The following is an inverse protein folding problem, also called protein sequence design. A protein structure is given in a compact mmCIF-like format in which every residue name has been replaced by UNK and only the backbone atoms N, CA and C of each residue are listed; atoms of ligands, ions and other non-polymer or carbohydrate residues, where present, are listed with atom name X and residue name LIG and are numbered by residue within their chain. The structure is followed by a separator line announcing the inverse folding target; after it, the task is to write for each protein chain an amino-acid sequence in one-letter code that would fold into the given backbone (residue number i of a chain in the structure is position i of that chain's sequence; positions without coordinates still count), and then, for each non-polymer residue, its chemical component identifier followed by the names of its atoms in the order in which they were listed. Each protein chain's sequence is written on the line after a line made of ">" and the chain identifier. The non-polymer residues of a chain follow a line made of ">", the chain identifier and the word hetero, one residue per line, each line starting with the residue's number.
data_IF_644418866724
#
_entry.id   IF_644418866724
#
_cell.length_a   1.000
_cell.length_b   1.000
_cell.length_c   1.000
_cell.angle_alpha   90.00
_cell.angle_beta   90.00
_cell.angle_gamma   90.00
#
_symmetry.space_group_name_H-M   'P 1'
#
loop_
_entity.id
_entity.type
_entity.pdbx_description
1 polymer ?
#
# COMPACT_ATOMS: atom_id res chain seq x y z
N UNK A 1 -63.86 15.89 15.85
CA UNK A 1 -63.83 16.61 14.74
C UNK A 1 -62.47 17.39 14.53
N UNK A 2 -61.48 16.98 13.75
CA UNK A 2 -61.00 16.21 12.66
C UNK A 2 -60.99 17.50 11.58
N UNK A 3 -59.91 17.90 11.25
CA UNK A 3 -58.93 17.45 10.24
C UNK A 3 -59.11 18.67 9.17
N UNK A 4 -57.98 19.03 8.10
CA UNK A 4 -56.30 18.23 7.60
C UNK A 4 -55.71 19.48 7.45
N UNK A 5 -54.16 19.78 7.67
CA UNK A 5 -52.92 18.95 6.96
C UNK A 5 -52.37 19.51 5.52
N UNK A 6 -51.39 19.93 5.27
CA UNK A 6 -50.43 19.54 4.11
C UNK A 6 -49.40 20.68 4.43
N UNK A 7 -48.24 20.33 4.36
CA UNK A 7 -46.95 19.36 4.12
C UNK A 7 -46.81 18.99 2.76
N UNK A 8 -45.83 19.94 3.00
CA UNK A 8 -44.60 19.44 1.65
C UNK A 8 -43.41 20.41 2.15
N UNK A 9 -42.07 19.92 2.13
CA UNK A 9 -41.28 18.80 1.55
C UNK A 9 -39.59 18.96 1.12
N UNK A 10 -39.50 19.51 2.06
CA UNK A 10 -37.73 19.72 1.58
C UNK A 10 -36.70 18.90 2.37
N UNK A 11 -36.49 17.52 1.23
CA UNK A 11 -35.23 16.80 1.97
C UNK A 11 -34.24 17.98 1.64
N UNK A 12 -33.00 17.64 2.85
CA UNK A 12 -31.37 18.33 2.65
C UNK A 12 -30.94 17.03 2.11
N UNK A 13 -31.48 17.15 1.01
CA UNK A 13 -30.04 16.44 0.08
C UNK A 13 -29.00 17.22 -0.60
N UNK A 14 -28.68 18.26 -0.32
CA UNK A 14 -27.74 18.97 -0.88
C UNK A 14 -26.47 18.94 -0.37
N UNK A 15 -25.80 17.63 0.17
CA UNK A 15 -24.44 17.96 0.90
C UNK A 15 -23.21 17.43 -0.07
N UNK A 16 -22.49 18.53 -0.42
CA UNK A 16 -21.13 18.30 -1.06
C UNK A 16 -21.32 17.79 -2.40
N UNK A 17 -21.69 16.34 -2.45
CA UNK A 17 -21.47 16.36 -3.81
C UNK A 17 -21.69 16.91 -5.09
N UNK A 18 -23.52 16.79 -4.77
CA UNK A 18 -23.97 18.19 -5.45
C UNK A 18 -22.90 19.47 -6.17
N UNK A 19 -21.77 19.80 -5.09
CA UNK A 19 -21.06 21.19 -5.09
C UNK A 19 -20.24 20.60 -6.14
N UNK A 20 -19.61 19.40 -6.36
CA UNK A 20 -18.66 19.00 -7.47
C UNK A 20 -18.98 18.53 -8.60
N UNK A 21 -20.68 17.82 -8.68
CA UNK A 21 -20.96 17.42 -9.61
C UNK A 21 -21.56 19.02 -10.32
N UNK A 22 -21.95 20.00 -9.75
CA UNK A 22 -22.56 21.22 -10.35
C UNK A 22 -21.02 21.56 -10.74
N UNK A 23 -20.02 21.67 -10.77
CA UNK A 23 -18.40 22.31 -11.24
C UNK A 23 -17.92 21.50 -12.48
N UNK A 24 -18.23 19.70 -12.43
CA UNK A 24 -17.99 19.02 -13.28
C UNK A 24 -18.37 19.01 -15.05
N UNK A 25 -19.92 18.92 -14.49
CA UNK A 25 -20.89 18.74 -15.52
C UNK A 25 -20.91 19.81 -16.72
N UNK A 26 -20.66 21.35 -16.07
CA UNK A 26 -20.78 22.80 -16.80
C UNK A 26 -19.68 22.69 -17.76
N UNK A 27 -18.38 22.24 -17.10
CA UNK A 27 -16.83 22.71 -17.21
C UNK A 27 -16.88 21.56 -19.03
N UNK A 28 -17.35 19.96 -18.79
CA UNK A 28 -17.64 18.93 -19.47
C UNK A 28 -18.77 19.41 -21.15
N UNK A 29 -19.64 20.94 -20.74
CA UNK A 29 -19.86 21.59 -21.67
C UNK A 29 -18.94 22.31 -22.67
N UNK A 30 -18.45 22.83 -22.33
CA UNK A 30 -17.01 23.50 -22.94
C UNK A 30 -15.74 23.07 -23.35
N UNK A 31 -15.85 22.84 -24.95
CA UNK A 31 -15.07 22.17 -25.66
C UNK A 31 -13.48 21.97 -25.30
N UNK A 32 -13.26 23.41 -24.93
CA UNK A 32 -11.70 24.10 -24.27
C UNK A 32 -11.42 22.78 -23.54
N UNK A 33 -12.32 23.12 -22.50
CA UNK A 33 -11.84 22.48 -21.40
C UNK A 33 -11.58 21.09 -21.78
N UNK A 34 -12.61 20.33 -22.28
CA UNK A 34 -12.20 18.93 -22.46
C UNK A 34 -11.05 18.64 -23.25
N UNK A 35 -10.63 19.52 -24.16
CA UNK A 35 -9.98 19.28 -25.26
C UNK A 35 -8.32 19.99 -24.56
N UNK A 36 -8.60 20.69 -23.07
CA UNK A 36 -7.13 20.85 -22.52
C UNK A 36 -6.91 19.77 -20.92
N UNK A 37 -7.97 19.06 -21.07
CA UNK A 37 -8.20 18.02 -20.03
C UNK A 37 -6.33 16.71 -20.34
N UNK A 38 -5.96 16.49 -19.47
CA UNK A 38 -4.66 15.50 -19.31
C UNK A 38 -4.76 14.13 -18.19
N UNK A 39 -5.12 14.89 -17.18
CA UNK A 39 -5.31 13.89 -15.82
C UNK A 39 -6.90 14.42 -15.46
N UNK A 40 -7.47 13.03 -15.05
CA UNK A 40 -8.74 13.42 -13.76
C UNK A 40 -8.53 12.73 -13.08
N UNK A 41 -9.10 13.18 -11.88
CA UNK A 41 -9.04 12.50 -10.61
C UNK A 41 -10.20 12.21 -10.19
N UNK A 42 -10.71 11.08 -9.89
CA UNK A 42 -11.97 10.56 -9.18
C UNK A 42 -11.99 10.39 -8.25
N UNK A 43 -12.18 11.13 -7.01
CA UNK A 43 -12.50 10.58 -5.63
C UNK A 43 -13.61 10.53 -5.39
N UNK A 44 -14.29 9.29 -4.36
CA UNK A 44 -15.37 8.72 -3.92
C UNK A 44 -15.84 9.90 -2.76
N UNK A 45 -17.06 9.98 -2.78
CA UNK A 45 -17.87 10.59 -1.50
C UNK A 45 -16.98 9.79 -0.49
N UNK A 46 -17.37 11.13 0.80
CA UNK A 46 -16.50 10.34 1.74
C UNK A 46 -18.14 9.98 2.80
N UNK A 47 -17.26 8.90 3.96
CA UNK A 47 -18.48 7.76 5.00
C UNK A 47 -19.63 8.72 5.49
N UNK A 48 -19.00 9.51 5.50
CA UNK A 48 -20.26 10.89 6.98
C UNK A 48 -21.54 11.44 5.81
N UNK A 49 -21.36 11.52 4.37
CA UNK A 49 -22.54 11.46 3.39
C UNK A 49 -23.18 10.34 3.20
N UNK A 50 -22.13 9.08 3.13
CA UNK A 50 -22.90 7.85 3.50
C UNK A 50 -23.76 7.33 5.13
N UNK A 51 -23.48 8.16 5.93
CA UNK A 51 -24.27 7.89 6.85
C UNK A 51 -25.75 8.44 7.01
N UNK A 52 -25.86 9.87 6.18
CA UNK A 52 -26.84 10.49 5.49
C UNK A 52 -27.94 9.58 4.67
N UNK A 53 -26.94 8.47 3.78
CA UNK A 53 -27.72 7.95 2.72
C UNK A 53 -27.68 6.56 3.10
N UNK A 54 -28.97 5.96 3.12
CA UNK A 54 -28.95 4.21 3.17
C UNK A 54 -27.95 3.87 2.38
N UNK A 55 -26.76 3.36 2.70
CA UNK A 55 -25.82 2.24 2.11
C UNK A 55 -26.57 1.43 0.93
N UNK A 56 -27.58 0.76 1.21
CA UNK A 56 -28.60 0.28 0.38
C UNK A 56 -29.14 0.60 -0.76
N UNK A 57 -29.70 1.79 -0.45
CA UNK A 57 -30.54 2.45 -1.90
C UNK A 57 -29.42 3.30 -2.61
N UNK A 58 -28.20 3.46 -1.85
CA UNK A 58 -26.86 3.84 -2.63
C UNK A 58 -26.38 3.52 -4.08
N UNK A 59 -26.55 1.58 -3.02
CA UNK A 59 -26.23 0.37 -3.87
C UNK A 59 -27.25 0.12 -5.34
N UNK A 60 -28.52 0.54 -4.72
CA UNK A 60 -29.37 -0.10 -5.94
C UNK A 60 -29.69 1.30 -6.70
N UNK A 61 -29.01 2.56 -6.46
CA UNK A 61 -28.93 3.53 -7.47
C UNK A 61 -28.04 3.56 -8.56
N UNK A 62 -26.96 3.03 -7.52
CA UNK A 62 -25.61 2.84 -8.51
C UNK A 62 -26.04 1.64 -9.57
N UNK A 63 -26.04 0.69 -8.81
CA UNK A 63 -27.08 -0.70 -9.60
C UNK A 63 -27.74 -0.55 -11.04
N UNK A 64 -28.41 0.27 -10.63
CA UNK A 64 -29.64 0.79 -11.24
C UNK A 64 -29.31 1.57 -12.59
N UNK A 65 -28.08 2.39 -12.24
CA UNK A 65 -27.52 3.30 -13.65
C UNK A 65 -27.77 4.73 -13.17
N UNK A 66 -29.21 5.06 -12.78
CA UNK A 66 -29.14 6.14 -12.38
C UNK A 66 -28.25 6.85 -11.35
N UNK A 67 -27.09 6.96 -10.85
CA UNK A 67 -26.45 7.27 -10.13
C UNK A 67 -25.97 8.95 -11.14
N UNK A 68 -25.61 9.67 -10.04
CA UNK A 68 -25.04 11.15 -10.74
C UNK A 68 -23.40 10.94 -11.24
N UNK A 69 -22.94 10.28 -10.14
CA UNK A 69 -21.88 9.99 -9.67
C UNK A 69 -20.97 8.93 -10.51
N UNK A 70 -21.64 7.97 -11.14
CA UNK A 70 -21.02 7.12 -12.10
C UNK A 70 -21.43 7.37 -13.37
N UNK A 71 -22.57 8.20 -13.85
CA UNK A 71 -22.66 9.23 -14.92
C UNK A 71 -21.65 9.82 -15.21
N UNK A 72 -21.13 11.04 -14.18
CA UNK A 72 -19.76 11.76 -14.62
C UNK A 72 -18.58 10.89 -14.58
N UNK A 73 -18.32 9.98 -14.16
CA UNK A 73 -17.15 8.70 -14.74
C UNK A 73 -17.79 8.79 -15.84
N UNK A 74 -18.39 8.05 -16.82
CA UNK A 74 -18.46 8.06 -18.30
C UNK A 74 -18.51 9.19 -18.87
N UNK A 75 -18.47 10.68 -18.30
CA UNK A 75 -18.26 11.82 -18.91
C UNK A 75 -16.68 11.70 -19.58
N UNK A 76 -15.83 10.76 -19.36
CA UNK A 76 -14.37 10.66 -18.95
C UNK A 76 -14.35 10.47 -20.86
N UNK A 77 -15.43 9.32 -21.14
CA UNK A 77 -15.07 9.17 -22.77
C UNK A 77 -15.27 10.42 -23.54
N UNK A 78 -15.66 11.77 -22.95
CA UNK A 78 -15.97 13.12 -23.81
C UNK A 78 -14.24 13.73 -23.91
N UNK A 79 -13.36 13.41 -22.97
CA UNK A 79 -12.35 14.13 -22.96
C UNK A 79 -10.71 13.78 -24.05
N UNK A 80 -10.70 13.64 -25.26
CA UNK A 80 -10.23 13.16 -26.51
C UNK A 80 -8.36 13.18 -26.05
N UNK A 81 -8.08 14.46 -25.21
CA UNK A 81 -6.36 14.20 -24.79
C UNK A 81 -5.83 13.87 -23.44
N UNK A 82 -7.30 12.94 -22.65
CA UNK A 82 -6.57 11.92 -21.47
C UNK A 82 -5.90 11.03 -21.45
N UNK A 83 -4.95 11.30 -20.65
CA UNK A 83 -3.71 10.43 -20.50
C UNK A 83 -3.24 9.74 -19.36
N UNK A 84 -3.66 10.57 -17.69
CA UNK A 84 -3.76 9.68 -16.71
C UNK A 84 -5.30 9.78 -15.92
N UNK A 85 -5.15 8.76 -15.42
CA UNK A 85 -6.38 8.48 -13.88
C UNK A 85 -6.07 8.39 -12.69
N UNK A 86 -6.42 9.46 -11.92
CA UNK A 86 -6.51 8.78 -10.33
C UNK A 86 -7.96 8.77 -9.94
N UNK A 87 -7.72 7.09 -9.28
CA UNK A 87 -8.83 7.22 -8.63
C UNK A 87 -8.83 7.18 -6.82
N UNK A 88 -9.27 8.24 -6.46
CA UNK A 88 -8.74 8.24 -5.00
C UNK A 88 -10.39 7.47 -4.21
N UNK A 89 -10.18 6.68 -3.75
CA UNK A 89 -10.94 5.85 -2.58
C UNK A 89 -11.17 6.53 -1.19
N UNK A 90 -12.12 7.19 -0.80
CA UNK A 90 -12.42 8.19 0.30
C UNK A 90 -11.15 6.84 1.97
N UNK A 91 -10.49 7.47 2.67
CA UNK A 91 -9.90 6.20 3.65
C UNK A 91 -10.88 6.20 4.18
N UNK A 92 -11.48 5.41 4.43
CA UNK A 92 -12.48 4.75 5.59
C UNK A 92 -12.07 3.94 6.38
N UNK A 93 -12.43 3.94 7.55
CA UNK A 93 -12.75 3.31 8.31
C UNK A 93 -13.37 1.84 8.45
N UNK A 94 -12.57 1.10 7.87
CA UNK A 94 -13.08 -0.45 7.85
C UNK A 94 -13.37 -0.37 9.41
N UNK A 95 -14.70 -0.72 9.69
CA UNK A 95 -15.15 -1.18 11.43
C UNK A 95 -14.79 -2.75 11.34
N UNK A 96 -13.77 -3.06 11.81
CA UNK A 96 -14.10 -4.70 12.52
C UNK A 96 -14.70 -5.14 12.57
N UNK A 97 -14.88 -6.92 12.48
CA UNK A 97 -15.97 -7.44 12.81
C UNK A 97 -16.08 -7.33 14.20
N UNK A 98 -16.04 -6.57 14.96
CA UNK A 98 -16.57 -5.95 16.52
C UNK A 98 -18.17 -6.41 16.50
N UNK A 99 -18.99 -6.22 15.85
CA UNK A 99 -20.70 -7.04 15.71
C UNK A 99 -21.06 -6.91 14.01
N UNK A 100 -21.69 -7.44 13.76
CA UNK A 100 -22.74 -7.56 12.62
C UNK A 100 -23.09 -6.01 11.46
N UNK A 101 -23.09 -5.41 11.81
CA UNK A 101 -23.71 -3.99 10.94
C UNK A 101 -22.08 -3.77 10.71
N UNK A 102 -20.68 -3.57 11.65
CA UNK A 102 -19.92 -3.19 10.46
C UNK A 102 -19.26 -4.53 9.69
N UNK A 103 -19.47 -5.78 9.97
CA UNK A 103 -19.35 -6.68 8.89
C UNK A 103 -20.29 -6.39 7.48
N UNK A 104 -21.30 -6.05 7.92
CA UNK A 104 -22.49 -6.05 6.51
C UNK A 104 -22.13 -4.19 5.61
N UNK A 105 -21.68 -3.51 6.52
CA UNK A 105 -20.98 -2.01 6.18
C UNK A 105 -20.17 -2.00 5.01
N UNK A 106 -19.10 -2.81 5.74
CA UNK A 106 -17.96 -3.53 5.17
C UNK A 106 -18.12 -3.97 3.93
N UNK A 107 -19.05 -5.21 3.62
CA UNK A 107 -19.43 -5.73 2.31
C UNK A 107 -19.76 -4.62 1.42
N UNK A 108 -20.89 -3.78 2.02
CA UNK A 108 -21.37 -2.67 0.69
C UNK A 108 -20.48 -2.02 0.48
N UNK A 109 -19.31 -1.66 1.36
CA UNK A 109 -18.51 -0.95 0.63
C UNK A 109 -17.11 -1.31 -0.15
N UNK A 110 -17.55 -2.89 0.10
CA UNK A 110 -16.49 -3.20 -0.94
C UNK A 110 -16.91 -3.64 -2.32
N UNK A 111 -18.33 -3.80 -2.07
CA UNK A 111 -19.11 -3.94 -3.74
C UNK A 111 -19.38 -2.29 -3.93
N UNK A 112 -19.64 -1.62 -3.55
CA UNK A 112 -19.49 -0.10 -4.27
C UNK A 112 -18.41 -0.16 -4.81
N UNK A 113 -16.75 -0.12 -4.01
CA UNK A 113 -15.64 0.26 -4.86
C UNK A 113 -15.55 -0.71 -5.92
N UNK A 114 -16.28 -2.03 -6.34
CA UNK A 114 -16.52 -2.51 -7.20
C UNK A 114 -16.79 -2.06 -8.61
N UNK A 115 -17.95 -1.96 -8.03
CA UNK A 115 -19.00 -0.89 -9.39
C UNK A 115 -18.53 0.34 -9.72
N UNK A 116 -17.63 1.17 -8.65
CA UNK A 116 -17.02 2.73 -9.09
C UNK A 116 -15.71 2.08 -9.77
N UNK A 117 -14.86 0.93 -9.77
CA UNK A 117 -14.00 0.70 -10.40
C UNK A 117 -14.00 -0.48 -12.02
N UNK A 118 -14.89 -0.46 -12.30
CA UNK A 118 -15.60 -1.27 -13.67
C UNK A 118 -16.01 -0.15 -13.88
N UNK A 119 -16.78 0.88 -13.45
CA UNK A 119 -17.40 2.14 -14.40
C UNK A 119 -16.01 2.46 -14.70
N UNK A 120 -14.99 2.47 -14.10
CA UNK A 120 -13.70 3.74 -14.37
C UNK A 120 -12.96 2.49 -15.57
N UNK A 121 -12.97 1.40 -15.53
CA UNK A 121 -12.65 0.40 -16.59
C UNK A 121 -13.46 0.34 -17.87
N UNK A 122 -14.51 0.60 -17.49
CA UNK A 122 -15.41 0.44 -18.95
C UNK A 122 -15.53 1.94 -19.76
N UNK A 123 -15.27 2.53 -18.77
CA UNK A 123 -14.86 4.15 -19.79
C UNK A 123 -13.56 4.44 -20.29
N UNK A 124 -12.95 3.49 -19.71
CA UNK A 124 -11.15 3.45 -20.47
C UNK A 124 -11.64 2.97 -21.61
N UNK A 125 -12.46 1.69 -21.75
CA UNK A 125 -12.64 0.84 -22.90
C UNK A 125 -13.48 1.33 -23.96
N UNK A 126 -14.56 1.86 -23.56
CA UNK A 126 -15.31 2.92 -24.33
C UNK A 126 -14.66 4.20 -25.13
N UNK A 127 -13.49 4.61 -24.67
CA UNK A 127 -12.85 6.07 -24.76
C UNK A 127 -11.72 5.73 -25.67
N UNK A 128 -11.19 4.31 -25.43
CA UNK A 128 -10.61 3.49 -26.67
C UNK A 128 -11.21 3.30 -28.09
N UNK A 129 -12.34 3.00 -28.04
CA UNK A 129 -12.71 2.62 -29.26
C UNK A 129 -12.61 4.01 -30.38
N UNK A 130 -12.24 5.22 -30.16
CA UNK A 130 -12.38 6.19 -30.78
C UNK A 130 -10.63 6.46 -31.21
N UNK A 131 -10.61 6.54 -32.04
CA UNK A 131 -8.89 6.31 -32.58
C UNK A 131 -8.37 7.98 -32.31
N UNK A 132 -9.04 8.77 -32.71
CA UNK A 132 -8.36 10.36 -32.43
C UNK A 132 -8.20 10.99 -30.75
N UNK A 133 -8.30 10.10 -29.86
CA UNK A 133 -8.38 9.74 -28.61
C UNK A 133 -7.09 9.33 -28.25
N UNK A 134 -6.30 9.74 -27.31
CA UNK A 134 -4.74 9.82 -26.73
C UNK A 134 -5.27 8.79 -25.89
N UNK A 135 -4.04 7.71 -25.83
CA UNK A 135 -4.20 6.90 -24.95
C UNK A 135 -4.00 7.17 -23.55
N UNK A 136 -4.79 6.62 -22.49
CA UNK A 136 -4.23 6.29 -20.77
C UNK A 136 -3.33 5.16 -20.65
N UNK A 137 -2.06 6.06 -20.26
CA UNK A 137 -0.78 5.31 -19.87
C UNK A 137 -0.68 5.64 -18.25
N UNK A 138 -1.74 6.21 -17.76
CA UNK A 138 -0.49 6.40 -16.13
C UNK A 138 -2.27 5.98 -15.28
N UNK A 139 -2.27 5.12 -14.38
CA UNK A 139 -3.19 4.78 -13.45
C UNK A 139 -2.74 4.97 -11.82
N UNK A 140 -3.31 5.69 -11.31
CA UNK A 140 -3.35 5.52 -9.96
C UNK A 140 -4.39 5.10 -9.42
N UNK A 141 -4.43 4.20 -8.25
CA UNK A 141 -5.10 4.05 -7.19
C UNK A 141 -4.95 4.31 -5.71
N UNK A 142 -5.71 5.10 -5.15
CA UNK A 142 -5.28 5.67 -3.91
C UNK A 142 -6.09 5.44 -2.73
N UNK A 143 -5.70 4.75 -1.71
CA UNK A 143 -6.88 4.07 -0.45
C UNK A 143 -7.77 3.28 -0.76
N UNK A 144 -6.80 2.14 -1.76
CA UNK A 144 -7.21 0.63 -1.97
C UNK A 144 -7.11 -0.03 -0.56
N UNK A 145 -8.10 -0.88 -0.14
CA UNK A 145 -7.80 -1.16 0.95
C UNK A 145 -7.30 -2.85 0.69
N UNK A 146 -6.97 -3.23 1.64
CA UNK A 146 -6.85 -4.84 1.23
C UNK A 146 -7.46 -6.00 0.49
N UNK A 147 -8.21 -5.99 0.15
CA UNK A 147 -9.53 -7.33 0.02
C UNK A 147 -8.60 -7.08 -2.06
N UNK A 148 -8.74 -8.34 -1.86
CA UNK A 148 -8.54 -9.23 -3.59
C UNK A 148 -9.62 -9.31 -4.18
N UNK A 149 -9.87 -8.84 -5.38
CA UNK A 149 -11.18 -8.42 -6.42
C UNK A 149 -10.67 -9.35 -7.64
N UNK A 150 -10.18 -10.77 -7.21
CA UNK A 150 -10.15 -11.25 -8.63
C UNK A 150 -11.34 -11.60 -9.85
N UNK A 151 -12.07 -11.21 -9.43
CA UNK A 151 -13.11 -11.35 -10.59
C UNK A 151 -13.58 -10.28 -11.23
N UNK A 152 -12.60 -9.52 -11.08
CA UNK A 152 -12.37 -8.15 -11.48
C UNK A 152 -10.69 -8.12 -12.36
N UNK A 153 -9.98 -8.29 -11.87
CA UNK A 153 -8.36 -8.70 -12.48
C UNK A 153 -8.56 -9.59 -13.18
N UNK A 154 -9.14 -10.71 -13.26
CA UNK A 154 -9.39 -12.09 -14.42
C UNK A 154 -10.16 -11.44 -15.68
N UNK A 155 -10.71 -10.19 -15.35
CA UNK A 155 -11.80 -10.09 -16.91
C UNK A 155 -11.40 -9.71 -18.03
N UNK A 156 -11.75 -9.98 -18.97
CA UNK A 156 -11.32 -9.26 -19.92
C UNK A 156 -12.00 -7.59 -20.38
N UNK A 157 -12.57 -7.08 -19.40
CA UNK A 157 -12.68 -5.96 -19.05
C UNK A 157 -11.52 -5.52 -18.80
N UNK A 158 -10.94 -5.53 -17.55
CA UNK A 158 -9.95 -5.36 -17.15
C UNK A 158 -8.69 -5.35 -17.33
N UNK A 159 -8.70 -6.50 -18.66
CA UNK A 159 -6.95 -6.79 -19.42
C UNK A 159 -7.67 -5.51 -20.65
N UNK A 160 -8.72 -5.55 -20.84
CA UNK A 160 -8.89 -4.54 -22.30
C UNK A 160 -8.31 -2.83 -22.01
N UNK A 161 -8.66 -2.87 -20.42
CA UNK A 161 -8.69 -1.36 -20.18
C UNK A 161 -7.11 -1.25 -19.94
N UNK A 162 -6.57 -1.86 -19.44
CA UNK A 162 -4.97 -1.92 -19.16
C UNK A 162 -3.94 -2.16 -19.90
N UNK A 163 -4.13 -2.90 -20.68
CA UNK A 163 -3.14 -3.28 -22.31
C UNK A 163 -2.22 -2.08 -22.39
N UNK A 164 -3.00 -0.42 -22.12
CA UNK A 164 -1.51 0.51 -22.32
C UNK A 164 -1.52 0.97 -21.46
N UNK A 165 -1.58 0.76 -20.05
CA UNK A 165 -1.50 1.04 -18.67
C UNK A 165 0.31 0.55 -18.45
N UNK A 166 1.02 2.18 -18.15
CA UNK A 166 2.56 1.93 -18.72
C UNK A 166 3.03 2.32 -17.45
N UNK A 167 2.24 2.99 -16.35
CA UNK A 167 2.61 3.36 -14.92
C UNK A 167 1.55 2.79 -13.93
N UNK A 168 1.89 2.61 -13.00
CA UNK A 168 0.50 1.83 -11.76
C UNK A 168 0.96 2.11 -10.94
N UNK A 169 0.54 2.77 -9.96
CA UNK A 169 0.14 3.41 -8.67
C UNK A 169 -0.45 3.00 -7.55
N UNK A 170 -0.47 1.89 -6.88
CA UNK A 170 -1.22 1.51 -5.68
C UNK A 170 -1.05 1.87 -4.21
N UNK A 171 -1.85 2.77 -3.65
CA UNK A 171 -1.62 3.21 -3.05
C UNK A 171 -2.92 2.31 -1.77
N UNK A 172 -1.96 1.60 -1.04
CA UNK A 172 -2.94 0.56 -0.36
C UNK A 172 -3.46 1.15 1.29
N UNK A 173 -4.57 1.59 1.81
CA UNK A 173 -4.88 1.54 3.09
C UNK A 173 -4.88 0.82 3.67
N UNK A 174 -4.19 0.09 4.77
CA UNK A 174 -4.96 -0.85 5.84
C UNK A 174 -6.04 -0.70 6.71
N UNK A 175 -6.57 -1.51 6.52
CA UNK A 175 -7.88 -1.41 7.37
C UNK A 175 -8.12 -1.75 8.81
N UNK A 176 -7.13 -1.55 9.42
CA UNK A 176 -7.77 -1.84 10.73
C UNK A 176 -8.25 -0.51 11.27
N UNK A 177 -9.44 -0.63 11.92
CA UNK A 177 -9.79 0.59 12.98
C UNK A 177 -11.09 -0.17 14.17
N UNK A 178 -10.98 -1.09 14.39
CA UNK A 178 -11.72 -1.74 15.39
C UNK A 178 -10.66 -1.31 17.08
N UNK A 179 -11.30 -0.84 17.91
CA UNK A 179 -10.69 -0.93 18.83
C UNK A 179 -9.76 -2.66 19.51
N UNK A 180 -10.39 -3.58 19.40
CA UNK A 180 -9.54 -4.95 18.78
C UNK A 180 -8.72 -5.37 18.41
N UNK A 181 -7.29 -4.42 18.00
CA UNK A 181 -6.81 -4.06 16.95
C UNK A 181 -5.89 -6.30 16.33
N UNK A 182 -6.22 -6.81 17.61
CA UNK A 182 -4.92 -8.51 17.25
C UNK A 182 -5.76 -9.28 16.44
N UNK A 183 -7.15 -8.97 15.97
CA UNK A 183 -7.94 -9.74 14.93
C UNK A 183 -7.93 -9.08 14.09
N UNK A 184 -6.83 -8.07 12.99
CA UNK A 184 -6.61 -7.44 12.07
C UNK A 184 -5.40 -8.29 11.35
N UNK A 185 -4.72 -8.99 12.04
CA UNK A 185 -3.55 -9.86 11.53
C UNK A 185 -4.20 -11.24 10.80
N UNK A 186 -5.92 -11.68 11.78
CA UNK A 186 -6.01 -13.02 11.47
C UNK A 186 -7.41 -12.73 10.43
N UNK A 187 -7.68 -11.63 10.07
CA UNK A 187 -8.67 -11.49 8.38
C UNK A 187 -8.12 -12.51 7.68
N UNK A 188 -8.98 -12.79 6.52
CA UNK A 188 -8.13 -13.91 5.57
C UNK A 188 -8.02 -12.89 4.08
N UNK A 189 -9.12 -11.34 4.25
CA UNK A 189 -8.13 -10.49 3.63
C UNK A 189 -7.25 -9.79 2.99
N UNK A 190 -6.55 -9.39 4.32
CA UNK A 190 -4.98 -9.20 4.53
C UNK A 190 -3.95 -10.17 3.97
N UNK A 191 -4.40 -11.39 4.57
CA UNK A 191 -3.78 -12.94 4.11
C UNK A 191 -3.59 -13.08 2.88
N UNK A 192 -4.82 -12.53 1.96
CA UNK A 192 -4.64 -13.17 0.28
C UNK A 192 -4.45 -11.91 -0.44
N UNK A 193 -4.05 -10.69 0.16
CA UNK A 193 -4.22 -10.04 -1.03
C UNK A 193 -2.55 -9.28 -0.64
N UNK A 194 -1.61 -9.83 -0.26
CA UNK A 194 -0.52 -9.96 -0.67
C UNK A 194 0.00 -11.02 -1.63
N UNK A 195 -0.52 -12.49 -1.93
CA UNK A 195 -0.51 -13.14 -2.42
C UNK A 195 -1.06 -13.14 -3.70
N UNK A 196 -2.65 -12.31 -3.32
CA UNK A 196 -2.94 -11.62 -4.89
C UNK A 196 -2.36 -10.57 -5.74
N UNK A 197 -1.63 -9.75 -5.39
CA UNK A 197 -1.00 -8.86 -5.53
C UNK A 197 0.36 -9.21 -6.45
N UNK A 198 0.63 -10.46 -5.91
CA UNK A 198 1.77 -10.91 -6.83
C UNK A 198 1.84 -11.99 -8.19
N UNK A 199 0.38 -12.49 -7.48
CA UNK A 199 0.50 -13.75 -8.58
C UNK A 199 -0.87 -13.39 -9.80
N UNK A 200 -1.88 -12.28 -8.99
CA UNK A 200 -3.09 -12.23 -10.25
C UNK A 200 -3.07 -10.37 -10.54
N UNK A 201 -2.71 -10.04 -9.53
CA UNK A 201 -2.94 -8.47 -10.09
C UNK A 201 -1.76 -7.86 -11.55
N UNK A 202 -0.54 -7.96 -10.39
CA UNK A 202 0.94 -7.59 -11.13
C UNK A 202 1.27 -8.30 -12.61
N UNK A 203 1.23 -10.01 -12.65
CA UNK A 203 1.18 -10.42 -13.71
C UNK A 203 0.35 -10.32 -14.83
N UNK A 204 -1.11 -9.89 -14.45
CA UNK A 204 -1.57 -9.37 -15.58
C UNK A 204 -1.09 -7.72 -16.49
N UNK A 205 -0.42 -6.79 -16.07
CA UNK A 205 -0.20 -5.81 -16.56
C UNK A 205 1.38 -5.70 -17.02
N UNK A 206 2.25 -7.01 -17.32
CA UNK A 206 3.48 -7.22 -16.62
C UNK A 206 4.00 -6.56 -18.11
N UNK A 207 3.56 -7.17 -18.92
CA UNK A 207 4.59 -6.69 -20.27
C UNK A 207 4.44 -5.21 -20.72
N UNK A 208 3.29 -5.01 -19.93
CA UNK A 208 3.55 -2.82 -20.50
C UNK A 208 4.25 -1.87 -19.44
N UNK A 209 4.03 -2.41 -18.11
CA UNK A 209 4.62 -1.65 -17.07
C UNK A 209 6.33 -1.52 -17.14
N UNK A 210 6.09 0.05 -16.71
CA UNK A 210 7.34 0.83 -17.11
C UNK A 210 7.66 1.51 -15.55
N UNK A 211 6.40 1.87 -15.06
CA UNK A 211 6.39 2.21 -13.92
C UNK A 211 5.64 1.62 -12.66
N UNK A 212 6.23 0.98 -11.61
CA UNK A 212 5.33 0.30 -10.73
C UNK A 212 5.71 1.36 -8.94
N UNK A 213 4.57 1.79 -8.45
CA UNK A 213 4.64 1.89 -7.25
C UNK A 213 3.64 1.01 -6.93
N UNK A 214 4.48 0.38 -5.34
CA UNK A 214 3.97 -0.26 -3.96
C UNK A 214 3.67 0.72 -3.21
N UNK A 215 2.63 1.01 -2.45
CA UNK A 215 3.12 1.58 -1.09
C UNK A 215 1.89 1.00 -0.23
N UNK A 216 2.15 0.78 1.24
CA UNK A 216 1.00 0.71 1.86
C UNK A 216 0.95 1.25 3.29
N UNK A 217 0.01 1.74 3.81
CA UNK A 217 0.13 2.88 4.71
C UNK A 217 0.33 1.88 6.24
N UNK A 218 1.18 0.79 5.74
CA UNK A 218 1.46 0.09 7.04
C UNK A 218 2.75 -0.75 6.32
N UNK A 219 3.82 -1.59 6.95
CA UNK A 219 4.04 -2.48 7.07
C UNK A 219 4.07 -3.43 6.26
N UNK A 220 4.34 -4.34 4.84
CA UNK A 220 3.61 -5.56 4.64
C UNK A 220 4.70 -6.18 3.88
N UNK A 221 4.77 -7.43 3.21
CA UNK A 221 5.33 -8.27 3.04
C UNK A 221 6.15 -9.38 3.26
N UNK A 222 5.50 -9.32 4.75
CA UNK A 222 5.62 -10.81 5.46
C UNK A 222 5.04 -10.66 6.90
N UNK A 223 4.47 -11.62 7.62
CA UNK A 223 3.71 -12.19 8.70
C UNK A 223 2.12 -11.92 8.03
N UNK A 224 1.70 -10.91 8.11
CA UNK A 224 0.11 -10.71 7.56
C UNK A 224 -0.22 -10.84 5.93
N UNK A 225 1.06 -11.41 5.43
CA UNK A 225 0.94 -11.84 4.09
C UNK A 225 2.41 -12.05 3.49
N UNK A 226 2.66 -13.00 2.40
CA UNK A 226 4.24 -13.00 2.33
C UNK A 226 4.14 -12.42 0.61
N UNK A 227 4.91 -11.10 0.52
CA UNK A 227 5.12 -10.54 -0.79
C UNK A 227 6.62 -11.15 -1.17
N UNK A 228 7.72 -11.92 -1.75
CA UNK A 228 8.81 -12.17 -2.34
C UNK A 228 8.41 -11.70 -3.68
N UNK A 229 7.81 -11.68 -4.54
CA UNK A 229 7.68 -11.12 -5.63
C UNK A 229 8.35 -11.90 -6.46
N UNK A 230 8.78 -13.09 -6.45
CA UNK A 230 8.74 -14.71 -6.69
C UNK A 230 8.07 -14.89 -8.13
N UNK A 231 8.99 -14.78 -9.43
CA UNK A 231 8.08 -15.43 -10.58
C UNK A 231 7.78 -14.28 -11.20
N UNK A 232 7.81 -12.89 -10.16
CA UNK A 232 7.11 -11.72 -11.23
C UNK A 232 8.31 -10.94 -11.75
N UNK A 233 8.14 -11.49 -13.22
CA UNK A 233 9.09 -10.59 -14.37
C UNK A 233 8.15 -9.28 -15.23
N UNK A 234 8.73 -8.17 -14.88
CA UNK A 234 8.05 -6.77 -15.43
C UNK A 234 9.21 -6.28 -16.46
N UNK A 235 9.56 -6.96 -17.33
CA UNK A 235 10.36 -6.66 -18.76
C UNK A 235 10.90 -5.36 -19.45
N UNK A 236 9.76 -4.47 -18.69
CA UNK A 236 10.51 -3.30 -19.19
C UNK A 236 9.93 -1.97 -18.19
N UNK A 237 10.06 -2.18 -16.75
CA UNK A 237 10.41 -1.87 -15.54
C UNK A 237 11.40 -1.01 -15.64
N UNK A 238 11.12 0.53 -15.86
CA UNK A 238 12.47 1.28 -15.65
C UNK A 238 12.34 1.96 -13.88
N UNK A 239 11.01 2.39 -13.63
CA UNK A 239 10.50 2.87 -12.24
C UNK A 239 10.14 2.13 -11.29
N UNK A 240 10.70 1.77 -10.39
CA UNK A 240 9.86 0.62 -8.87
C UNK A 240 9.97 1.68 -8.00
N UNK A 241 9.24 2.14 -7.14
CA UNK A 241 8.76 2.34 -5.97
C UNK A 241 7.92 1.36 -4.83
N UNK A 242 8.74 1.22 -3.93
CA UNK A 242 8.10 0.24 -2.37
C UNK A 242 8.12 1.54 -1.48
N UNK A 243 6.99 1.33 -0.40
CA UNK A 243 6.91 2.20 0.77
C UNK A 243 6.03 1.36 1.70
N UNK A 244 6.73 1.18 2.62
CA UNK A 244 6.75 0.53 4.01
C UNK A 244 7.12 -1.05 3.58
N UNK A 245 7.81 -1.22 2.51
CA UNK A 245 8.28 -2.47 2.69
C UNK A 245 9.27 -3.34 3.44
N UNK A 246 8.98 -4.73 4.06
CA UNK A 246 9.52 -5.22 5.34
C UNK A 246 10.27 -6.08 4.20
N UNK A 247 11.63 -6.81 4.59
CA UNK A 247 12.34 -7.61 4.48
C UNK A 247 12.46 -8.26 5.65
N UNK A 248 12.25 -10.08 5.70
CA UNK A 248 12.55 -10.90 6.79
C UNK A 248 12.98 -11.95 6.55
N UNK A 249 13.65 -11.94 5.59
CA UNK A 249 14.57 -13.27 4.88
C UNK A 249 15.81 -12.57 3.63
N UNK A 250 16.95 -13.33 3.34
CA UNK A 250 17.73 -12.94 2.81
C UNK A 250 17.72 -12.83 1.17
N UNK A 251 16.60 -13.26 0.67
CA UNK A 251 15.74 -13.86 -0.82
C UNK A 251 14.99 -12.67 -1.13
N UNK A 252 14.04 -12.19 -0.15
CA UNK A 252 13.20 -11.31 -0.48
C UNK A 252 13.47 -10.31 -1.13
N UNK A 253 14.39 -9.65 -1.67
CA UNK A 253 15.03 -8.46 -2.34
C UNK A 253 15.25 -8.84 -3.88
N UNK A 254 15.20 -10.26 -3.92
CA UNK A 254 15.69 -11.07 -5.02
C UNK A 254 15.30 -10.58 -6.45
N UNK A 255 13.44 -10.24 -6.06
CA UNK A 255 13.10 -10.09 -7.30
C UNK A 255 12.95 -8.86 -7.76
N UNK A 256 13.24 -7.84 -7.56
CA UNK A 256 14.11 -6.44 -7.34
C UNK A 256 14.85 -6.55 -8.30
N UNK A 257 15.83 -7.34 -7.56
CA UNK A 257 17.10 -7.34 -8.41
C UNK A 257 17.57 -8.28 -9.77
N UNK A 258 16.21 -8.94 -10.21
CA UNK A 258 15.79 -9.48 -11.40
C UNK A 258 15.57 -8.34 -12.56
N UNK A 259 15.14 -7.10 -11.62
CA UNK A 259 14.54 -6.16 -12.93
C UNK A 259 15.81 -5.01 -13.70
N UNK A 260 16.69 -5.95 -14.60
CA UNK A 260 17.73 -4.94 -15.05
C UNK A 260 17.26 -3.71 -15.93
N UNK A 261 16.35 -3.87 -16.28
CA UNK A 261 15.77 -2.36 -16.87
C UNK A 261 15.45 -1.53 -16.18
N UNK A 262 15.87 -1.58 -14.60
CA UNK A 262 15.93 -0.22 -13.48
C UNK A 262 16.32 0.51 -13.77
N UNK A 263 15.87 1.77 -13.98
CA UNK A 263 16.44 2.94 -14.10
C UNK A 263 16.49 4.03 -13.00
N UNK A 264 15.53 3.85 -12.27
CA UNK A 264 15.08 4.68 -11.09
C UNK A 264 14.51 3.51 -9.84
N UNK A 265 14.84 3.42 -8.58
CA UNK A 265 15.03 2.73 -7.65
C UNK A 265 14.59 3.81 -6.50
N UNK A 266 13.39 3.75 -5.90
CA UNK A 266 12.80 4.36 -4.58
C UNK A 266 12.51 3.33 -3.72
N UNK A 267 13.00 3.23 -2.19
CA UNK A 267 12.62 3.05 -0.75
C UNK A 267 12.19 3.80 -0.02
N UNK A 268 11.08 3.98 -0.02
CA UNK A 268 10.39 5.00 1.09
C UNK A 268 9.75 4.03 2.24
N UNK A 269 10.43 4.42 3.43
CA UNK A 269 10.64 4.12 4.78
C UNK A 269 10.45 2.15 4.73
N UNK A 270 11.10 1.53 4.20
CA UNK A 270 11.39 0.29 3.56
C UNK A 270 12.15 -0.25 5.02
N UNK A 271 11.94 -1.32 5.51
CA UNK A 271 12.94 -2.09 6.94
C UNK A 271 13.18 -3.13 6.62
N UNK A 272 14.36 -3.83 7.48
CA UNK A 272 14.01 -4.98 7.60
C UNK A 272 13.86 -5.63 9.45
N UNK A 273 12.71 -5.99 8.89
CA UNK A 273 12.27 -6.93 10.61
C UNK A 273 13.66 -7.99 11.43
N UNK A 274 14.01 -6.97 12.38
CA UNK A 274 15.25 -7.35 12.94
C UNK A 274 14.59 -8.52 13.98
N UNK A 275 13.83 -8.28 14.96
CA UNK A 275 12.83 -9.16 15.90
C UNK A 275 11.87 -9.83 14.90
N UNK A 276 11.52 -10.88 15.43
CA UNK A 276 10.18 -11.16 15.10
C UNK A 276 9.45 -11.93 16.50
N UNK A 277 8.78 -11.52 16.98
CA UNK A 277 7.64 -12.66 18.17
C UNK A 277 6.27 -12.94 17.88
N UNK A 278 6.06 -14.29 17.76
CA UNK A 278 5.11 -14.75 17.96
C UNK A 278 4.80 -15.99 18.69
N UNK A 279 3.55 -16.52 18.38
CA UNK A 279 3.67 -17.94 19.34
C UNK A 279 3.27 -18.95 17.33
N UNK A 280 3.14 -20.41 17.93
CA UNK A 280 3.90 -21.17 16.80
C UNK A 280 2.26 -21.29 16.39
N UNK A 281 1.28 -21.05 16.96
CA UNK A 281 -0.40 -20.93 15.96
C UNK A 281 -0.11 -20.05 15.10
N UNK A 282 -0.29 -18.55 15.66
CA UNK A 282 0.16 -18.00 14.49
C UNK A 282 1.38 -17.85 13.18
N UNK A 283 2.16 -18.03 13.64
CA UNK A 283 3.31 -18.91 12.55
C UNK A 283 3.13 -19.99 11.55
N UNK A 284 2.07 -20.47 11.83
CA UNK A 284 1.43 -21.93 11.11
C UNK A 284 0.79 -21.25 10.39
N UNK A 285 -0.40 -20.36 11.12
CA UNK A 285 -1.54 -19.71 10.26
C UNK A 285 -1.43 -18.76 9.43
N UNK A 286 0.24 -18.18 8.91
CA UNK A 286 0.60 -17.18 8.30
C UNK A 286 1.53 -17.77 7.44
N UNK A 287 1.57 -19.07 7.45
CA UNK A 287 2.77 -19.46 6.76
C UNK A 287 4.37 -19.00 6.57
N UNK A 288 4.82 -18.61 8.18
CA UNK A 288 5.86 -17.71 8.41
C UNK A 288 7.04 -18.64 7.63
N UNK A 289 7.76 -17.95 7.01
CA UNK A 289 9.27 -18.72 7.10
C UNK A 289 10.27 -18.05 7.80
N UNK A 290 10.91 -19.09 8.95
CA UNK A 290 11.77 -18.56 10.08
C UNK A 290 12.81 -19.38 9.83
N UNK A 291 13.15 -20.00 8.12
CA UNK A 291 14.35 -20.41 7.95
C UNK A 291 15.85 -19.72 7.86
N UNK A 292 15.60 -18.47 7.58
CA UNK A 292 16.82 -17.25 7.94
C UNK A 292 17.10 -16.85 9.12
N UNK A 293 16.01 -17.56 10.28
CA UNK A 293 16.03 -16.72 11.67
C UNK A 293 16.75 -17.61 12.71
N UNK A 294 17.56 -16.86 14.03
CA UNK A 294 18.06 -17.35 15.08
C UNK A 294 16.50 -17.31 16.28
N UNK A 295 16.19 -18.46 16.16
CA UNK A 295 15.22 -18.53 17.12
C UNK A 295 16.05 -18.41 19.03
N UNK A 296 15.58 -17.62 19.68
CA UNK A 296 15.54 -17.70 21.47
C UNK A 296 15.35 -18.53 22.26
N UNK A 297 16.42 -19.21 22.96
CA UNK A 297 15.70 -19.92 24.29
C UNK A 297 14.64 -18.88 24.60
N UNK A 298 13.68 -20.37 25.44
CA UNK A 298 12.37 -19.18 26.17
C UNK A 298 13.01 -17.63 27.56
N UNK A 299 12.47 -17.07 27.93
CA UNK A 299 12.68 -15.42 28.77
C UNK A 299 13.73 -14.84 28.08
N UNK A 300 14.52 -15.30 26.95
CA UNK A 300 15.26 -14.31 25.95
C UNK A 300 14.28 -12.65 25.74
N UNK A 301 15.39 -11.68 26.42
CA UNK A 301 14.79 -10.02 26.26
C UNK A 301 13.27 -10.13 27.42
N UNK A 302 13.30 -10.87 28.53
CA UNK A 302 12.67 -10.98 29.38
C UNK A 302 11.53 -10.37 29.49
N UNK A 303 11.08 -11.38 28.57
CA UNK A 303 9.94 -11.87 27.85
C UNK A 303 8.99 -12.51 29.13
N UNK A 304 7.67 -12.76 29.80
CA UNK A 304 7.08 -13.77 30.09
C UNK A 304 7.03 -15.00 29.35
N UNK A 305 6.88 -16.28 30.13
CA UNK A 305 6.42 -17.46 29.92
C UNK A 305 5.80 -17.99 28.63
N UNK A 306 6.24 -18.95 27.44
CA UNK A 306 5.39 -19.39 26.52
C UNK A 306 4.06 -18.98 27.11
N UNK A 307 3.13 -19.05 25.62
CA UNK A 307 3.64 -20.09 24.03
C UNK A 307 4.17 -18.78 22.75
N UNK A 308 4.98 -17.65 23.56
CA UNK A 308 5.28 -16.25 22.64
C UNK A 308 6.39 -16.58 22.49
N UNK A 309 7.21 -17.11 20.96
CA UNK A 309 8.42 -17.17 20.93
C UNK A 309 9.06 -16.39 20.15
N UNK A 310 10.52 -15.95 20.46
CA UNK A 310 11.47 -14.61 19.96
C UNK A 310 12.65 -15.08 18.92
N UNK A 311 12.40 -14.51 18.00
CA UNK A 311 13.42 -14.89 16.65
C UNK A 311 14.38 -13.66 16.36
N UNK A 312 15.67 -13.35 15.97
CA UNK A 312 16.38 -12.75 14.98
C UNK A 312 16.58 -12.79 13.95
N UNK A 313 16.75 -11.66 12.87
CA UNK A 313 17.33 -12.49 11.79
C UNK A 313 18.55 -11.45 11.87
N UNK A 314 19.77 -11.85 11.35
CA UNK A 314 20.87 -11.25 10.97
C UNK A 314 21.43 -10.75 9.33
N UNK A 315 20.25 -10.25 9.06
CA UNK A 315 19.77 -9.36 8.03
C UNK A 315 20.20 -8.16 8.06
N UNK A 316 21.32 -7.12 7.42
CA UNK A 316 21.29 -5.73 7.24
C UNK A 316 21.44 -5.10 6.19
N UNK A 317 21.48 -3.95 5.94
CA UNK A 317 21.14 -3.06 4.53
C UNK A 317 22.57 -3.05 4.01
N UNK A 318 23.70 -3.21 4.64
CA UNK A 318 24.97 -3.59 3.78
C UNK A 318 24.70 -4.49 2.39
N UNK A 319 23.97 -5.83 2.94
CA UNK A 319 24.21 -6.66 2.00
C UNK A 319 23.04 -6.00 0.60
N UNK A 320 22.47 -5.46 1.32
CA UNK A 320 20.79 -5.07 0.36
C UNK A 320 21.73 -4.07 -1.14
N UNK A 321 22.56 -2.65 -0.40
CA UNK A 321 22.94 -2.04 -1.59
C UNK A 321 24.06 -2.73 -1.90
N UNK A 322 24.93 -3.40 -1.55
CA UNK A 322 25.45 -3.82 -1.87
C UNK A 322 25.13 -4.57 -3.29
N UNK A 323 24.07 -5.56 -3.09
CA UNK A 323 23.37 -6.01 -4.05
C UNK A 323 22.58 -5.11 -5.19
N UNK A 324 22.13 -4.15 -4.95
CA UNK A 324 21.18 -3.61 -5.56
C UNK A 324 22.65 -2.66 -6.29
N UNK A 325 23.90 -2.23 -5.81
CA UNK A 325 25.25 -1.66 -6.40
C UNK A 325 25.69 -2.45 -7.44
N UNK A 326 25.69 -4.19 -7.76
CA UNK A 326 26.30 -4.69 -8.47
C UNK A 326 25.24 -5.45 -9.50
N UNK A 327 23.71 -5.39 -8.63
CA UNK A 327 22.95 -6.30 -9.82
C UNK A 327 22.08 -5.41 -11.28
N UNK A 328 21.99 -4.03 -10.12
CA UNK A 328 21.29 -2.81 -11.17
C UNK A 328 22.13 -2.11 -11.60
N UNK A 329 23.06 -2.38 -12.82
CA UNK A 329 23.24 -1.90 -13.56
C UNK A 329 23.74 -0.48 -14.42
N UNK A 330 21.94 -0.61 -14.68
CA UNK A 330 21.32 0.51 -15.48
C UNK A 330 20.67 2.07 -13.95
N UNK A 331 20.88 1.33 -13.00
CA UNK A 331 20.36 2.43 -11.78
C UNK A 331 21.05 3.62 -12.40
N UNK A 332 20.64 4.97 -12.27
CA UNK A 332 20.90 6.60 -12.58
C UNK A 332 19.83 7.17 -11.50
N UNK A 333 18.89 6.64 -11.14
CA UNK A 333 18.19 7.52 -9.95
C UNK A 333 18.05 6.20 -8.62
N UNK A 334 18.08 6.80 -7.55
CA UNK A 334 18.00 5.85 -6.25
C UNK A 334 17.59 6.74 -5.37
N UNK A 335 17.02 6.54 -4.23
CA UNK A 335 16.55 7.11 -3.02
C UNK A 335 16.18 5.83 -1.53
N UNK A 336 16.80 6.73 -0.85
CA UNK A 336 16.20 5.70 0.27
C UNK A 336 15.53 6.71 1.68
N UNK A 337 14.54 6.64 2.00
CA UNK A 337 14.04 7.75 2.57
C UNK A 337 12.98 7.39 4.05
N UNK A 338 13.10 8.69 4.59
CA UNK A 338 12.40 8.69 5.60
C UNK A 338 11.52 9.70 6.66
N UNK A 339 11.24 9.99 5.41
CA UNK A 339 10.20 11.69 5.66
C UNK A 339 8.73 11.00 6.28
N UNK A 340 8.90 11.51 7.86
CA UNK A 340 7.35 10.96 8.77
C UNK A 340 6.16 11.80 8.19
N UNK A 341 6.42 12.98 7.66
CA UNK A 341 5.52 14.09 7.55
C UNK A 341 4.36 14.20 6.53
N UNK A 342 4.14 13.05 5.79
CA UNK A 342 3.57 12.71 4.30
C UNK A 342 3.47 11.08 3.68
N UNK A 343 2.39 10.93 3.31
CA UNK A 343 2.47 9.40 2.35
C UNK A 343 3.11 10.25 0.92
N UNK A 344 4.36 10.20 0.68
CA UNK A 344 5.12 10.64 -0.03
C UNK A 344 4.84 10.69 -1.44
N UNK A 345 4.03 10.12 -1.69
CA UNK A 345 3.58 10.39 -3.13
C UNK A 345 3.11 11.56 -3.79
N UNK A 346 2.45 12.46 -3.05
CA UNK A 346 2.29 14.01 -3.17
C UNK A 346 3.68 14.70 -3.41
N UNK A 347 4.43 14.72 -2.94
CA UNK A 347 5.70 15.26 -3.01
C UNK A 347 6.63 15.03 -4.17
N UNK A 348 6.41 15.57 -5.25
CA UNK A 348 7.77 16.19 -6.30
C UNK A 348 8.26 17.24 -5.69
N UNK A 349 9.73 17.20 -5.33
CA UNK A 349 10.71 18.82 -4.87
C UNK A 349 11.53 18.34 -3.98
N UNK A 350 11.76 17.77 -3.36
CA UNK A 350 13.02 17.32 -1.83
C UNK A 350 13.39 15.58 -1.45
N UNK A 351 14.06 14.82 -2.87
CA UNK A 351 14.46 13.57 -2.61
C UNK A 351 15.78 13.76 -2.00
N UNK A 352 15.60 13.16 -0.50
CA UNK A 352 16.59 12.34 0.21
C UNK A 352 17.20 11.27 0.13
N UNK A 353 18.37 11.38 0.29
CA UNK A 353 18.76 9.60 0.72
C UNK A 353 19.93 9.84 1.72
N UNK A 354 19.54 9.11 2.90
CA UNK A 354 19.78 9.17 4.42
C UNK A 354 19.86 8.14 5.33
N UNK A 355 20.70 7.46 5.76
CA UNK A 355 20.33 6.32 6.93
C UNK A 355 19.62 6.71 7.48
N UNK A 356 17.91 6.21 7.96
CA UNK A 356 17.36 6.51 9.41
C UNK A 356 17.94 5.93 10.34
N UNK A 357 17.84 5.73 11.67
CA UNK A 357 17.76 4.49 12.62
C UNK A 357 16.99 3.87 13.11
N UNK A 358 15.73 4.33 11.85
CA UNK A 358 13.98 3.51 11.75
C UNK A 358 14.31 2.39 10.80
N UNK A 359 15.74 2.20 10.00
CA UNK A 359 15.38 1.45 9.66
C UNK A 359 15.48 -0.06 9.63
N UNK A 360 15.34 -0.59 11.06
CA UNK A 360 15.18 -1.49 11.37
C UNK A 360 13.57 -1.38 12.06
N UNK A 361 13.01 -2.80 12.02
CA UNK A 361 12.01 -2.64 12.79
C UNK A 361 11.93 -3.98 13.68
N UNK A 362 10.62 -4.12 14.67
CA UNK A 362 10.11 -5.63 15.12
C UNK A 362 8.99 -5.52 14.93
N UNK A 363 8.65 -6.66 14.46
CA UNK A 363 6.85 -7.39 14.70
C UNK A 363 7.03 -8.29 16.04
N UNK A 364 5.92 -8.11 16.64
CA UNK A 364 5.39 -8.30 17.81
C UNK A 364 4.08 -8.26 17.71
N UNK A 365 3.12 -9.57 17.79
CA UNK A 365 1.96 -10.10 17.68
C UNK A 365 1.03 -9.78 19.05
N UNK A 366 2.05 -9.38 20.09
CA UNK A 366 0.83 -9.06 21.12
C UNK A 366 1.25 -7.34 21.32
N UNK A 367 1.51 -6.63 20.51
CA UNK A 367 1.76 -4.94 21.10
C UNK A 367 0.59 -4.48 20.20
N UNK A 368 0.24 -3.35 20.82
CA UNK A 368 -0.90 -2.57 20.60
C UNK A 368 -0.11 -1.18 19.87
N UNK A 369 -1.09 -0.29 19.49
CA UNK A 369 -2.25 -0.63 18.50
C UNK A 369 -1.85 -1.24 17.64
N UNK A 370 -0.67 -2.00 17.48
CA UNK A 370 -0.51 -2.83 15.94
C UNK A 370 0.82 -3.44 16.47
N UNK A 371 1.27 -4.87 15.29
CA UNK A 371 2.03 -5.34 15.90
C UNK A 371 3.87 -4.97 15.48
N UNK A 372 4.13 -3.95 14.53
CA UNK A 372 4.84 -3.32 13.54
C UNK A 372 5.20 -2.18 15.07
N UNK A 373 6.50 -2.78 15.38
CA UNK A 373 7.06 -1.60 16.24
C UNK A 373 8.38 -1.35 15.95
N UNK A 374 8.17 0.42 15.71
CA UNK A 374 9.08 1.59 15.35
C UNK A 374 10.64 1.09 16.52
N UNK A 375 11.42 1.34 16.19
CA UNK A 375 12.08 1.44 17.35
C UNK A 375 12.77 3.25 17.66
N UNK A 376 13.21 3.51 18.76
CA UNK A 376 13.05 4.85 18.84
C UNK A 376 14.19 5.60 18.23
N UNK A 377 14.09 7.08 18.12
CA UNK A 377 15.17 8.13 17.63
C UNK A 377 16.54 7.73 17.26
N UNK A 378 16.83 7.27 18.31
CA UNK A 378 18.28 6.19 18.57
C UNK A 378 18.59 5.44 18.02
N UNK A 379 17.35 4.53 17.59
CA UNK A 379 17.22 2.93 16.67
C UNK A 379 17.29 1.90 17.44
N UNK A 380 16.89 1.95 18.99
CA UNK A 380 17.01 1.28 19.99
C UNK A 380 15.62 0.84 20.30
N UNK A 381 15.30 -0.80 20.35
CA UNK A 381 13.88 -1.20 20.58
C UNK A 381 13.61 -1.35 22.18
N UNK A 382 12.40 -0.84 22.51
CA UNK A 382 11.68 -1.32 23.94
C UNK A 382 11.67 -2.07 23.82
N UNK A 383 11.71 -3.14 24.29
CA UNK A 383 11.75 -4.55 24.96
C UNK A 383 10.74 -4.59 26.26
N UNK A 384 10.85 -3.85 27.51
CA UNK A 384 10.66 -4.10 28.43
C UNK A 384 9.87 -3.12 29.28
N UNK A 385 9.80 -2.12 28.71
CA UNK A 385 9.27 -0.32 29.22
C UNK A 385 7.82 -1.32 29.99
N UNK A 386 6.99 -2.25 29.39
CA UNK A 386 5.56 -2.67 29.82
C UNK A 386 5.53 -4.04 31.17
N UNK A 387 7.02 -4.87 30.84
CA UNK A 387 7.37 -5.81 32.19
C UNK A 387 8.09 -5.07 33.56
N UNK A 388 8.86 -3.80 33.08
CA UNK A 388 9.53 -3.08 34.38
C UNK A 388 8.57 -3.19 36.00
N UNK A 389 6.98 -3.16 35.50
CA UNK A 389 6.26 -3.68 36.97
C UNK A 389 6.74 -5.05 37.66
N UNK A 390 7.51 -5.65 36.98
CA UNK A 390 8.23 -7.25 37.86
C UNK A 390 8.73 -7.57 38.09
N UNK A 391 9.49 -6.91 38.88
CA UNK A 391 11.09 -6.20 38.86
C UNK A 391 11.90 -7.94 39.53
N UNK A 392 12.11 -8.78 38.76
CA UNK A 392 12.41 -9.89 39.08
C UNK A 392 13.52 -10.61 38.11
N UNK A 393 13.19 -10.32 37.06
CA UNK A 393 13.78 -10.66 35.87
C UNK A 393 15.14 -10.45 35.60
N UNK A 394 16.27 -11.43 35.70
CA UNK A 394 17.70 -11.95 35.66
C UNK A 394 18.03 -10.36 34.35
N UNK A 395 19.40 -9.55 34.52
CA UNK A 395 19.85 -8.56 33.94
C UNK A 395 20.03 -9.35 32.34
N UNK A 396 19.57 -8.48 31.12
CA UNK A 396 19.88 -8.75 29.99
C UNK A 396 21.09 -9.46 29.40
N UNK A 397 21.88 -10.65 28.79
CA UNK A 397 22.59 -11.19 28.18
C UNK A 397 23.46 -9.86 27.42
N UNK A 398 24.84 -10.05 27.43
CA UNK A 398 25.22 -9.46 26.20
C UNK A 398 25.12 -9.36 24.72
N UNK A 399 24.96 -10.67 24.61
CA UNK A 399 24.75 -10.93 23.05
C UNK A 399 23.00 -10.34 22.84
N UNK A 400 22.15 -10.46 24.29
CA UNK A 400 20.87 -9.88 23.43
C UNK A 400 21.03 -8.20 23.64
N UNK A 401 21.92 -7.65 24.74
CA UNK A 401 21.90 -5.90 24.42
C UNK A 401 22.65 -5.59 23.10
N UNK A 402 23.60 -6.21 22.70
CA UNK A 402 23.82 -5.86 21.35
C UNK A 402 22.77 -6.11 20.10
N UNK A 403 22.05 -7.00 20.08
CA UNK A 403 20.84 -7.02 19.27
C UNK A 403 19.78 -5.69 19.36
N UNK A 404 19.56 -5.11 20.47
CA UNK A 404 18.42 -4.10 20.69
C UNK A 404 18.98 -2.77 19.93
N UNK A 405 19.36 -2.77 19.32
CA UNK A 405 20.40 -1.61 18.79
C UNK A 405 21.13 -1.89 17.31
N UNK A 406 20.36 -2.65 16.70
CA UNK A 406 20.72 -3.21 14.83
C UNK A 406 21.48 -1.48 14.42
N UNK A 407 20.39 -0.33 14.13
CA UNK A 407 20.67 0.55 13.68
C UNK A 407 22.31 1.65 14.16
N UNK A 408 22.43 1.02 15.58
CA UNK A 408 24.04 1.78 15.30
C UNK A 408 24.99 0.63 15.39
N UNK A 409 24.87 -0.33 15.47
CA UNK A 409 25.50 -1.42 15.27
C UNK A 409 25.97 -2.01 14.08
N UNK A 410 24.73 -1.52 12.73
CA UNK A 410 25.36 -1.65 11.81
C UNK A 410 25.67 -0.20 10.65
N UNK A 411 25.90 0.80 11.27
CA UNK A 411 25.72 2.05 10.73
C UNK A 411 27.26 2.09 10.07
N UNK A 412 27.98 2.19 10.57
CA UNK A 412 29.75 1.72 9.54
C UNK A 412 29.20 1.33 8.38
N UNK A 413 28.56 0.10 8.13
CA UNK A 413 28.64 -0.68 7.30
C UNK A 413 27.74 -0.47 6.08
N UNK A 414 26.12 -0.49 6.53
CA UNK A 414 25.60 0.08 6.00
C UNK A 414 25.63 1.39 4.99
N UNK A 415 26.66 2.38 5.98
CA UNK A 415 26.61 3.38 5.54
C UNK A 415 27.85 3.95 4.38
N UNK A 416 28.63 2.90 5.03
CA UNK A 416 29.84 2.80 3.58
C UNK A 416 29.24 2.12 2.21
N UNK A 417 28.40 0.97 2.39
CA UNK A 417 27.63 0.62 1.03
C UNK A 417 26.14 1.59 0.00
N UNK A 418 25.70 2.19 1.51
CA UNK A 418 24.63 3.55 1.01
C UNK A 418 25.76 3.98 0.16
N UNK A 419 26.84 4.53 0.69
CA UNK A 419 27.59 5.63 -0.15
C UNK A 419 28.19 5.45 -1.62
N UNK A 420 28.89 4.04 -0.92
CA UNK A 420 29.58 3.32 -2.64
C UNK A 420 28.03 3.13 -3.56
N UNK A 421 27.35 3.02 -3.18
CA UNK A 421 25.94 3.04 -4.38
C UNK A 421 25.64 4.09 -4.60
N UNK A 422 25.30 4.89 -4.36
CA UNK A 422 25.54 6.43 -4.75
C UNK A 422 26.36 7.14 -5.42
N UNK A 423 27.27 6.35 -5.02
CA UNK A 423 28.66 7.42 -5.81
C UNK A 423 28.41 6.31 -6.93
N UNK A 424 28.42 4.95 -7.35
CA UNK A 424 28.05 4.02 -8.40
C UNK A 424 26.56 4.69 -9.35
N UNK A 425 25.79 5.40 -8.56
CA UNK A 425 24.40 5.32 -9.32
C UNK A 425 25.24 6.53 -10.17
N UNK A 426 25.22 7.89 -9.08
CA UNK A 426 26.12 8.98 -10.28
C UNK A 426 27.17 8.85 -11.02
N UNK A 427 27.94 7.79 -11.26
CA UNK A 427 28.83 7.87 -12.10
C UNK A 427 28.09 6.96 -13.86
N UNK A 428 27.13 6.31 -12.59
CA UNK A 428 25.99 5.98 -14.23
C UNK A 428 25.06 6.96 -14.76
N UNK A 429 24.81 7.75 -13.89
CA UNK A 429 24.16 9.24 -14.33
C UNK A 429 24.86 9.79 -15.52
N UNK A 430 26.17 10.02 -14.87
CA UNK A 430 26.85 11.05 -15.72
C UNK A 430 27.63 10.02 -16.92
N UNK A 431 27.66 9.26 -17.86
CA UNK A 431 27.50 8.30 -18.78
C UNK A 431 26.50 8.20 -19.68
N UNK A 432 25.52 8.35 -19.34
CA UNK A 432 23.96 8.85 -19.84
C UNK A 432 24.14 10.11 -20.35
N UNK A 433 24.39 11.02 -20.19
CA UNK A 433 24.30 12.49 -20.25
C UNK A 433 25.54 12.96 -20.59
#
# INVERSE_FOLDING_TARGET
>A
MSTTSAMSGLSALGGVEDLYLRQWNPQMGVEAARNAARHVIICTPPDYLLDEIDDASWVESIQGGDDPFISAIYRITELPNLTALTLDFYPNHWYGTDNEADLQRSLVLKDIRKIIFNAVLESMVIRATNPDNTTIRSLLISNMCEFPIPEITSSDLFKSATRNVESLHLMIKSTSAGPMRWFNLCTNEMRQFEPYLQLDLLPSLAHQLKTLTLSFSKHWGICSGSFDGRGLLLPKLETLTLGNYVMGGYKQFDWVLAHKTLRTLILDRCCIVSHLRTDDDNAERWGLRTEDWKKWPPFAFAFPTPPIETFTLAGTWEPVFDNIRYHLENLVDFYFNWDTRDPYFRRVGARRTELSPLRYIRFDFTECPGPWVDADEDGHFGFAEHTAKYRSDPPLSEEERLTLNPAETHKERDGRALDDLLQAVEDRARRIC
#
